data_IF_594562580961
#
_entry.id   IF_594562580961
#
_cell.length_a   1.000
_cell.length_b   1.000
_cell.length_c   1.000
_cell.angle_alpha   90.00
_cell.angle_beta   90.00
_cell.angle_gamma   90.00
#
_symmetry.space_group_name_H-M   'P 1'
#
loop_
_entity.id
_entity.type
_entity.pdbx_description
1 polymer ?
#
# COMPACT_ATOMS: atom_id res chain seq x y z
N UNK A 1 5.25 5.48 -40.44
CA UNK A 1 6.80 5.45 -39.96
C UNK A 1 6.13 5.93 -38.58
N UNK A 2 5.90 5.40 -37.52
CA UNK A 2 5.59 5.90 -36.17
C UNK A 2 7.30 6.17 -35.08
N UNK A 3 7.43 7.16 -35.47
CA UNK A 3 8.77 7.67 -34.51
C UNK A 3 8.30 8.24 -33.24
N UNK A 4 8.27 7.25 -32.47
CA UNK A 4 8.29 7.60 -30.90
C UNK A 4 9.58 7.57 -30.21
N UNK A 5 10.20 8.62 -30.09
CA UNK A 5 11.23 8.86 -29.42
C UNK A 5 11.50 9.11 -27.73
N UNK A 6 10.38 8.55 -27.13
CA UNK A 6 10.21 8.05 -25.83
C UNK A 6 9.43 6.85 -25.13
N UNK A 7 9.96 6.71 -24.38
CA UNK A 7 9.52 5.20 -23.75
C UNK A 7 7.86 5.17 -23.77
N UNK A 8 7.40 3.81 -24.62
CA UNK A 8 5.96 3.45 -23.82
C UNK A 8 6.15 2.01 -24.02
N UNK A 9 5.59 0.87 -23.48
CA UNK A 9 5.73 -0.54 -22.74
C UNK A 9 5.30 -0.56 -21.28
N UNK A 10 5.99 -2.09 -21.00
CA UNK A 10 5.63 -2.68 -19.61
C UNK A 10 6.68 -2.22 -19.04
N UNK A 11 6.87 -2.30 -17.69
CA UNK A 11 7.68 -1.81 -16.68
C UNK A 11 7.62 -3.40 -15.29
N UNK A 12 8.47 -4.36 -15.23
CA UNK A 12 8.61 -5.23 -13.85
C UNK A 12 9.06 -4.98 -12.85
N UNK A 13 8.43 -4.39 -11.58
CA UNK A 13 9.32 -3.72 -10.43
C UNK A 13 9.09 -4.82 -9.13
N UNK A 14 10.15 -5.06 -9.06
CA UNK A 14 10.52 -5.27 -7.47
C UNK A 14 10.51 -4.81 -6.30
N UNK A 15 9.32 -4.67 -5.72
CA UNK A 15 8.76 -3.70 -4.26
C UNK A 15 9.46 -4.34 -3.02
N UNK A 16 10.17 -3.31 -2.31
CA UNK A 16 10.48 -4.03 -1.33
C UNK A 16 9.57 -2.99 -0.31
N UNK A 17 8.56 -3.46 0.68
CA UNK A 17 8.26 -2.22 1.91
C UNK A 17 9.20 -2.28 2.59
N UNK A 18 9.29 -1.65 3.51
CA UNK A 18 10.22 -1.24 4.50
C UNK A 18 9.32 -1.38 5.75
N UNK A 19 8.38 -1.12 6.01
CA UNK A 19 7.51 -1.08 6.95
C UNK A 19 6.90 -2.40 7.58
N UNK A 20 6.95 -3.37 6.47
CA UNK A 20 6.42 -4.67 6.61
C UNK A 20 7.77 -5.44 6.03
N UNK A 21 8.49 -5.17 5.69
CA UNK A 21 9.82 -5.95 5.36
C UNK A 21 9.60 -7.04 4.10
N UNK A 22 7.99 -6.65 3.63
CA UNK A 22 7.85 -7.88 2.08
C UNK A 22 8.19 -7.34 1.11
N UNK A 23 7.96 -8.34 0.20
CA UNK A 23 8.35 -7.99 -1.15
C UNK A 23 7.38 -8.28 -2.13
N UNK A 24 7.47 -7.38 -2.70
CA UNK A 24 5.48 -7.32 -3.91
C UNK A 24 6.57 -7.19 -5.01
N UNK A 25 5.79 -7.90 -6.02
CA UNK A 25 5.38 -7.63 -7.25
C UNK A 25 5.33 -6.90 -8.32
N UNK A 26 5.37 -5.61 -9.32
CA UNK A 26 4.32 -4.52 -9.39
C UNK A 26 4.57 -4.64 -10.98
N UNK A 27 3.84 -4.54 -11.87
CA UNK A 27 3.81 -4.29 -13.16
C UNK A 27 2.99 -2.94 -13.52
N UNK A 28 4.03 -1.91 -14.41
CA UNK A 28 3.00 -0.58 -14.78
C UNK A 28 2.98 -0.90 -16.33
N UNK A 29 2.06 -0.98 -16.75
CA UNK A 29 1.78 -0.31 -18.21
C UNK A 29 1.72 1.14 -18.29
N UNK A 30 2.63 1.34 -19.48
CA UNK A 30 2.74 2.87 -19.93
C UNK A 30 2.72 3.61 -21.38
N UNK A 31 1.62 4.43 -21.56
CA UNK A 31 1.61 4.72 -23.03
C UNK A 31 0.80 6.59 -22.80
N UNK A 32 1.12 6.94 -23.74
CA UNK A 32 1.09 8.54 -23.82
C UNK A 32 0.61 9.25 -22.86
N UNK A 33 1.30 8.98 -21.64
CA UNK A 33 1.51 9.60 -20.19
C UNK A 33 0.35 8.73 -19.37
N UNK A 34 -0.69 7.86 -19.89
CA UNK A 34 -1.56 7.16 -19.30
C UNK A 34 -0.84 5.75 -18.76
N UNK A 35 -0.98 5.21 -17.35
CA UNK A 35 -0.27 4.04 -17.16
C UNK A 35 -1.46 3.64 -16.19
N UNK A 36 -1.44 2.12 -15.91
CA UNK A 36 -2.13 1.23 -15.06
C UNK A 36 -1.10 0.41 -14.29
N UNK A 37 -1.17 0.09 -13.42
CA UNK A 37 -0.36 -0.67 -11.95
C UNK A 37 -1.20 -1.69 -11.69
N UNK A 38 -0.93 -2.86 -11.50
CA UNK A 38 -1.03 -4.10 -11.29
C UNK A 38 0.19 -4.89 -10.03
N UNK A 39 -0.70 -5.53 -9.49
CA UNK A 39 0.16 -6.02 -7.99
C UNK A 39 -0.01 -7.79 -7.69
N UNK A 40 1.42 -8.47 -7.18
CA UNK A 40 1.35 -9.62 -6.78
C UNK A 40 2.22 -9.76 -6.14
N UNK A 41 1.46 -10.40 -5.05
CA UNK A 41 1.95 -11.48 -4.12
C UNK A 41 3.31 -12.07 -4.44
N UNK A 42 3.22 -12.41 -5.30
CA UNK A 42 4.83 -13.61 -5.67
C UNK A 42 4.47 -13.53 -7.04
N UNK A 43 5.79 -13.82 -7.56
CA UNK A 43 6.07 -14.08 -9.08
C UNK A 43 5.26 -15.55 -9.48
N UNK A 44 4.93 -16.24 -8.59
CA UNK A 44 3.95 -17.78 -8.82
C UNK A 44 2.85 -17.68 -8.78
N UNK A 45 2.28 -16.38 -8.42
CA UNK A 45 0.92 -16.10 -8.22
C UNK A 45 0.60 -16.24 -9.72
N UNK A 46 -0.65 -16.66 -10.57
CA UNK A 46 -0.59 -16.50 -11.97
C UNK A 46 -2.04 -15.21 -11.63
N UNK A 47 -2.20 -14.73 -10.85
CA UNK A 47 -3.14 -13.90 -10.52
C UNK A 47 -2.52 -12.31 -10.08
N UNK A 48 -3.11 -11.00 -10.35
CA UNK A 48 -2.54 -9.87 -9.62
C UNK A 48 -3.71 -10.12 -8.17
N UNK A 49 -3.01 -9.34 -7.63
CA UNK A 49 -3.55 -8.77 -6.51
C UNK A 49 -5.39 -7.98 -6.94
N UNK A 50 -6.26 -8.07 -6.02
CA UNK A 50 -7.68 -7.91 -6.54
C UNK A 50 -7.68 -6.54 -6.56
N UNK A 51 -6.55 -5.28 -6.80
CA UNK A 51 -6.95 -4.05 -6.65
C UNK A 51 -5.69 -2.99 -7.29
N UNK A 52 -5.95 -2.58 -8.51
CA UNK A 52 -4.74 -2.17 -9.43
C UNK A 52 -5.34 -0.44 -9.16
N UNK A 53 -4.64 0.21 -10.12
CA UNK A 53 -4.58 1.57 -11.13
C UNK A 53 -4.80 1.99 -12.03
N UNK A 54 -5.75 3.03 -12.56
CA UNK A 54 -5.31 3.56 -13.80
C UNK A 54 -5.35 4.91 -13.85
N UNK A 55 -4.19 5.09 -14.43
CA UNK A 55 -4.75 6.93 -14.10
C UNK A 55 -4.55 7.28 -16.27
N UNK A 56 -5.30 8.02 -16.20
CA UNK A 56 -5.82 9.11 -17.75
C UNK A 56 -5.11 10.18 -17.86
N UNK A 57 -4.34 10.45 -18.30
CA UNK A 57 -3.26 11.58 -18.81
C UNK A 57 -4.25 12.67 -18.97
N UNK A 58 -5.35 12.45 -20.12
CA UNK A 58 -6.27 13.45 -20.55
C UNK A 58 -7.13 14.45 -19.74
N UNK A 59 -7.43 13.56 -19.01
CA UNK A 59 -8.53 13.87 -18.04
C UNK A 59 -7.46 14.29 -16.38
N UNK A 60 -6.70 13.86 -16.45
CA UNK A 60 -5.67 14.18 -14.94
C UNK A 60 -6.47 13.02 -13.79
N UNK A 61 -6.52 12.47 -14.00
CA UNK A 61 -8.09 11.09 -13.36
C UNK A 61 -6.83 10.23 -12.90
N UNK A 62 -6.64 9.73 -11.41
CA UNK A 62 -6.83 8.12 -11.39
C UNK A 62 -7.84 7.95 -11.06
N UNK A 63 -7.95 6.27 -11.08
CA UNK A 63 -8.89 5.53 -10.46
C UNK A 63 -8.18 4.01 -10.21
N UNK A 64 -8.76 3.60 -9.00
CA UNK A 64 -8.74 2.75 -8.45
C UNK A 64 -9.79 1.68 -8.48
N UNK A 65 -9.36 0.37 -9.27
CA UNK A 65 -10.28 -0.40 -9.49
C UNK A 65 -10.30 -2.13 -8.66
N UNK A 66 -11.23 -1.73 -7.42
CA UNK A 66 -11.59 -3.11 -6.93
C UNK A 66 -11.95 -4.30 -7.73
N UNK A 67 -11.11 -5.40 -7.90
CA UNK A 67 -11.75 -6.77 -8.30
C UNK A 67 -12.44 -7.37 -7.19
N UNK A 68 -12.04 -7.53 -5.74
CA UNK A 68 -12.17 -8.52 -4.76
C UNK A 68 -13.80 -8.94 -4.95
N UNK A 69 -14.07 -10.11 -4.92
CA UNK A 69 -15.31 -10.33 -5.01
C UNK A 69 -16.83 -10.12 -4.55
N UNK A 70 -16.05 -9.74 -2.88
CA UNK A 70 -17.30 -8.83 -2.30
C UNK A 70 -17.76 -7.36 -2.49
N UNK A 71 -16.60 -6.68 -3.83
CA UNK A 71 -16.84 -5.25 -3.79
C UNK A 71 -15.88 -5.08 -4.76
N UNK A 72 -17.16 -4.88 -6.18
CA UNK A 72 -16.75 -4.61 -7.42
C UNK A 72 -16.71 -3.22 -7.31
N UNK A 73 -15.64 -2.18 -7.25
CA UNK A 73 -16.11 -0.28 -6.97
C UNK A 73 -14.80 0.04 -8.21
N UNK A 74 -15.19 0.76 -8.70
CA UNK A 74 -14.03 2.00 -9.15
C UNK A 74 -14.66 3.25 -8.53
N UNK A 75 -13.57 3.18 -7.95
CA UNK A 75 -13.04 4.06 -6.63
C UNK A 75 -12.15 5.64 -7.43
N UNK A 76 -12.93 6.95 -7.87
CA UNK A 76 -12.09 7.83 -8.56
C UNK A 76 -11.37 8.30 -7.47
N UNK A 77 -9.91 9.20 -7.34
CA UNK A 77 -9.35 10.02 -6.81
C UNK A 77 -9.00 11.24 -7.56
N UNK A 78 -9.81 12.35 -7.07
CA UNK A 78 -8.37 13.11 -7.56
C UNK A 78 -7.24 13.18 -6.59
N UNK A 79 -5.95 13.18 -7.79
CA UNK A 79 -4.84 12.98 -7.22
C UNK A 79 -4.45 14.18 -6.22
N UNK A 80 -3.69 13.50 -5.10
CA UNK A 80 -3.13 14.34 -4.25
C UNK A 80 -3.66 16.15 -3.76
N UNK A 81 -4.56 16.58 -4.21
CA UNK A 81 -4.94 17.96 -4.20
C UNK A 81 -4.56 18.71 -3.13
N UNK A 82 -4.56 18.00 -1.82
CA UNK A 82 -4.07 18.51 -0.68
C UNK A 82 -3.11 18.23 -0.16
N UNK A 83 -1.87 18.09 -1.11
CA UNK A 83 -0.61 17.47 -1.03
C UNK A 83 0.61 18.47 -1.88
N UNK A 84 0.67 19.72 -1.08
CA UNK A 84 1.77 20.47 -1.93
C UNK A 84 3.12 19.51 -1.77
N UNK A 85 4.13 20.08 -2.66
CA UNK A 85 5.48 19.20 -2.95
C UNK A 85 6.28 20.23 -3.34
N UNK A 86 7.22 20.51 -3.10
CA UNK A 86 8.34 21.29 -3.49
C UNK A 86 9.96 20.22 -3.41
N UNK A 87 10.43 20.45 -4.76
CA UNK A 87 11.81 20.55 -4.72
C UNK A 87 12.92 20.87 -4.29
N UNK A 88 13.55 20.17 -3.45
CA UNK A 88 14.31 21.28 -2.26
C UNK A 88 15.66 21.32 -2.67
N UNK A 89 15.85 19.76 -3.00
CA UNK A 89 17.81 19.72 -3.57
C UNK A 89 17.99 18.45 -4.34
N UNK A 90 18.98 18.52 -5.14
CA UNK A 90 19.05 17.43 -6.11
C UNK A 90 20.82 17.30 -6.29
N UNK A 91 21.03 15.67 -5.92
CA UNK A 91 22.56 15.82 -5.66
C UNK A 91 22.84 14.46 -6.47
N UNK A 92 23.62 14.51 -7.64
CA UNK A 92 24.36 13.42 -8.12
C UNK A 92 25.23 12.33 -7.43
N UNK A 93 24.78 11.81 -6.96
CA UNK A 93 25.58 10.72 -6.01
C UNK A 93 27.13 9.78 -7.08
N UNK A 94 26.59 9.44 -8.28
CA UNK A 94 27.37 8.45 -9.23
C UNK A 94 26.69 8.12 -10.10
N UNK A 95 27.55 6.60 -10.63
CA UNK A 95 26.65 6.18 -11.70
C UNK A 95 26.74 4.72 -11.45
N UNK A 96 25.57 3.69 -12.06
CA UNK A 96 25.38 2.35 -11.51
C UNK A 96 24.78 1.96 -12.30
N UNK A 97 25.13 0.71 -12.88
CA UNK A 97 24.67 0.28 -14.27
C UNK A 97 23.31 -1.24 -13.65
N UNK A 98 22.09 -1.08 -14.03
CA UNK A 98 21.07 -1.73 -13.45
C UNK A 98 20.28 -1.87 -14.44
N UNK A 99 20.27 -3.83 -14.88
CA UNK A 99 20.30 -4.50 -16.06
C UNK A 99 21.04 -4.15 -17.13
N UNK A 100 20.83 -4.10 -18.48
CA UNK A 100 22.12 -3.30 -19.19
C UNK A 100 22.40 -1.93 -19.39
N UNK A 101 21.47 -1.10 -18.89
CA UNK A 101 21.85 0.09 -18.80
C UNK A 101 22.67 0.86 -18.09
N UNK A 102 23.01 1.56 -18.11
CA UNK A 102 24.25 3.08 -17.62
C UNK A 102 22.85 3.63 -16.40
N UNK A 103 23.23 4.17 -15.17
CA UNK A 103 22.39 4.94 -14.87
C UNK A 103 22.69 5.94 -13.95
N UNK A 104 22.74 7.20 -13.37
CA UNK A 104 22.66 8.41 -13.33
C UNK A 104 21.91 8.12 -11.87
N UNK A 105 23.18 7.62 -10.58
CA UNK A 105 22.69 7.97 -9.22
C UNK A 105 21.91 9.75 -8.70
N UNK A 106 20.85 10.03 -8.23
CA UNK A 106 20.33 11.26 -7.90
C UNK A 106 20.19 11.02 -7.04
N UNK A 107 20.11 11.90 -5.75
CA UNK A 107 19.65 11.99 -4.65
C UNK A 107 18.93 13.31 -4.58
N UNK A 108 17.77 13.26 -3.98
CA UNK A 108 16.41 14.37 -4.39
C UNK A 108 15.72 14.85 -2.78
N UNK A 109 15.70 15.82 -2.76
CA UNK A 109 15.19 15.66 -1.20
C UNK A 109 13.49 16.71 -1.65
N UNK A 110 12.85 16.25 -1.17
CA UNK A 110 11.50 17.11 -1.35
C UNK A 110 10.64 17.41 -0.14
N UNK A 111 10.19 18.72 0.14
CA UNK A 111 9.52 18.91 1.16
C UNK A 111 7.75 19.12 0.89
N UNK A 112 7.13 18.16 1.67
CA UNK A 112 6.06 17.83 1.33
C UNK A 112 4.87 18.64 2.70
N UNK A 113 3.85 18.94 2.08
CA UNK A 113 2.46 19.99 3.63
C UNK A 113 1.39 19.58 2.35
N UNK A 114 0.74 19.44 3.74
CA UNK A 114 -1.00 19.30 3.63
C UNK A 114 -1.38 20.61 2.96
N UNK A 115 -2.30 21.20 2.55
CA UNK A 115 -3.42 22.19 2.47
C UNK A 115 -3.47 22.59 3.96
N UNK A 116 -3.48 23.93 4.73
CA UNK A 116 -3.78 24.38 5.80
C UNK A 116 -2.74 23.82 6.91
N UNK A 117 -2.16 22.92 6.40
CA UNK A 117 -0.68 22.47 7.82
C UNK A 117 0.02 23.43 7.77
N UNK A 118 0.61 23.77 9.38
CA UNK A 118 1.63 24.58 9.41
C UNK A 118 3.20 23.55 9.66
N UNK A 119 3.01 22.34 9.67
CA UNK A 119 4.22 21.51 9.67
C UNK A 119 4.13 21.25 8.57
N UNK A 120 5.71 20.79 7.73
CA UNK A 120 6.49 20.37 6.65
C UNK A 120 6.87 19.42 7.16
N UNK A 121 7.18 18.23 6.30
CA UNK A 121 7.68 16.95 6.67
C UNK A 121 8.81 16.48 5.41
N UNK A 122 10.39 16.57 4.97
CA UNK A 122 11.41 16.30 4.31
C UNK A 122 11.20 14.26 3.98
N UNK A 123 10.94 14.26 2.84
CA UNK A 123 11.73 12.77 2.21
C UNK A 123 12.72 13.03 0.97
N UNK A 124 13.17 12.14 1.31
CA UNK A 124 14.30 11.99 0.39
C UNK A 124 14.57 10.77 -0.29
N UNK A 125 14.61 11.10 -1.49
CA UNK A 125 14.44 9.90 -2.59
C UNK A 125 15.59 9.69 -3.56
N UNK A 126 16.30 8.56 -3.58
CA UNK A 126 17.45 8.49 -4.47
C UNK A 126 17.09 7.69 -6.04
N UNK A 127 16.91 8.04 -6.59
CA UNK A 127 16.79 7.94 -7.94
C UNK A 127 17.86 7.33 -8.73
N UNK A 128 17.84 6.06 -10.00
CA UNK A 128 18.58 5.33 -10.23
C UNK A 128 18.15 6.20 -12.05
N UNK A 129 18.56 6.78 -12.62
CA UNK A 129 17.94 7.64 -13.91
C UNK A 129 18.58 7.06 -15.05
N UNK A 130 17.95 6.99 -16.10
CA UNK A 130 18.34 5.67 -17.26
C UNK A 130 18.14 6.98 -18.45
N UNK A 131 19.19 7.71 -18.91
CA UNK A 131 19.25 8.71 -20.21
C UNK A 131 18.99 8.31 -21.41
N UNK A 132 18.97 7.01 -21.61
CA UNK A 132 18.72 5.89 -22.72
C UNK A 132 17.18 6.15 -22.73
N UNK A 133 16.55 6.20 -21.97
CA UNK A 133 14.95 5.32 -22.00
C UNK A 133 14.27 6.79 -21.64
N UNK A 134 14.13 7.91 -22.48
CA UNK A 134 13.66 9.05 -22.32
C UNK A 134 12.28 8.78 -22.17
N UNK A 135 11.62 9.87 -21.71
CA UNK A 135 9.91 10.72 -21.79
C UNK A 135 9.97 11.72 -21.58
N UNK A 136 8.81 12.01 -21.76
CA UNK A 136 8.28 13.25 -22.05
C UNK A 136 8.27 14.27 -20.71
N UNK A 137 8.48 15.55 -20.87
CA UNK A 137 7.89 16.17 -19.47
C UNK A 137 6.68 16.29 -19.40
N UNK A 138 5.94 16.44 -20.42
CA UNK A 138 4.40 16.90 -20.52
C UNK A 138 3.57 15.42 -19.51
N UNK A 139 4.29 13.85 -19.41
CA UNK A 139 4.15 12.96 -18.88
C UNK A 139 4.15 12.93 -17.38
N UNK A 140 4.68 13.67 -16.98
CA UNK A 140 5.75 13.96 -15.66
C UNK A 140 4.16 13.52 -14.80
N UNK A 141 4.02 12.71 -13.55
CA UNK A 141 3.12 12.50 -12.50
C UNK A 141 3.76 11.96 -11.41
N UNK A 142 3.55 13.24 -10.20
CA UNK A 142 3.99 13.18 -9.06
C UNK A 142 3.75 12.15 -7.98
N UNK A 143 2.95 11.58 -8.12
CA UNK A 143 2.42 10.09 -7.58
C UNK A 143 3.15 8.96 -8.05
N UNK A 144 4.45 9.03 -8.94
CA UNK A 144 5.03 8.11 -9.41
C UNK A 144 6.29 8.07 -9.73
N UNK A 145 6.87 7.79 -8.60
CA UNK A 145 8.37 8.28 -8.64
C UNK A 145 9.53 7.72 -9.68
N UNK A 146 8.61 6.31 -10.80
CA UNK A 146 9.34 6.21 -11.62
C UNK A 146 9.53 6.87 -12.78
N UNK A 147 8.22 8.18 -12.99
CA UNK A 147 8.44 8.91 -13.39
C UNK A 147 8.94 10.01 -12.73
N UNK A 148 10.39 10.45 -12.49
CA UNK A 148 10.65 11.39 -12.14
C UNK A 148 10.41 12.63 -12.19
N UNK A 149 11.05 13.96 -11.18
CA UNK A 149 10.40 15.28 -11.69
C UNK A 149 11.43 15.50 -13.03
N UNK A 150 10.89 16.19 -14.01
CA UNK A 150 11.75 16.67 -15.02
C UNK A 150 13.27 17.35 -14.74
N UNK A 151 12.93 17.98 -13.97
CA UNK A 151 14.08 18.61 -12.50
C UNK A 151 15.49 17.90 -12.20
N UNK A 152 14.79 16.47 -12.17
CA UNK A 152 15.90 16.02 -11.36
C UNK A 152 17.41 15.58 -12.40
N UNK A 153 16.57 15.30 -13.40
CA UNK A 153 18.06 14.40 -14.78
C UNK A 153 17.38 15.14 -16.32
N UNK A 154 18.26 15.43 -16.40
CA UNK A 154 18.46 16.17 -18.47
C UNK A 154 19.13 15.15 -18.89
N UNK A 155 18.65 14.14 -20.18
CA UNK A 155 17.14 14.56 -20.41
C UNK A 155 16.05 13.81 -19.63
N UNK A 156 14.91 14.19 -19.36
CA UNK A 156 13.84 13.56 -18.90
C UNK A 156 13.70 11.92 -19.43
N UNK A 157 14.03 11.15 -17.96
CA UNK A 157 14.10 9.74 -18.38
C UNK A 157 13.43 9.00 -17.01
N UNK A 158 12.99 7.43 -17.71
CA UNK A 158 12.77 6.54 -16.49
C UNK A 158 13.92 6.42 -15.29
N UNK A 159 13.43 6.22 -14.37
CA UNK A 159 14.20 5.83 -13.01
C UNK A 159 13.79 4.55 -12.33
N UNK A 160 15.38 3.82 -13.05
CA UNK A 160 15.29 2.14 -12.70
C UNK A 160 14.91 1.73 -11.82
N UNK A 161 15.65 2.29 -10.67
CA UNK A 161 15.38 1.94 -9.53
C UNK A 161 15.07 3.16 -8.55
N UNK A 162 13.90 3.26 -7.53
CA UNK A 162 14.69 4.53 -6.47
C UNK A 162 14.14 3.65 -5.22
N UNK A 163 15.10 4.36 -4.02
CA UNK A 163 14.88 4.61 -2.98
C UNK A 163 14.21 5.94 -2.20
N UNK A 164 12.88 5.12 -0.97
CA UNK A 164 12.64 6.29 -0.46
C UNK A 164 13.10 6.07 1.25
N UNK A 165 13.37 7.53 2.30
CA UNK A 165 14.27 7.67 3.58
C UNK A 165 12.88 9.01 3.79
N UNK A 166 12.62 8.57 5.08
CA UNK A 166 12.16 9.98 5.90
C UNK A 166 13.18 10.79 6.14
N UNK A 167 12.94 11.86 7.01
CA UNK A 167 13.83 12.99 7.16
C UNK A 167 14.78 12.54 8.78
N UNK A 168 14.78 11.42 9.04
CA UNK A 168 15.22 10.39 10.00
C UNK A 168 16.02 9.98 9.71
N UNK A 169 16.12 9.41 8.09
CA UNK A 169 17.15 8.28 6.93
C UNK A 169 16.41 6.93 7.80
N UNK A 170 15.17 7.18 7.78
CA UNK A 170 14.75 5.27 8.12
C UNK A 170 13.97 5.23 6.58
N UNK A 171 14.34 3.84 6.23
CA UNK A 171 14.29 3.54 4.88
C UNK A 171 12.76 2.92 5.12
N UNK A 172 12.04 3.50 3.68
CA UNK A 172 10.46 3.50 3.63
C UNK A 172 10.64 1.96 2.69
N UNK A 173 10.99 2.58 1.52
CA UNK A 173 10.18 1.57 0.63
C UNK A 173 11.72 1.83 -0.64
N UNK A 174 11.91 0.63 -0.96
CA UNK A 174 12.62 0.16 -2.58
C UNK A 174 11.65 -0.21 -3.85
N UNK A 175 12.24 0.11 -4.89
CA UNK A 175 11.54 -0.17 -6.24
C UNK A 175 12.87 -0.49 -7.13
N UNK A 176 12.72 -1.39 -7.46
CA UNK A 176 13.93 -2.23 -8.61
C UNK A 176 13.69 -2.58 -9.80
N UNK A 177 13.90 -2.14 -10.52
CA UNK A 177 13.61 -3.15 -12.03
C UNK A 177 13.61 -4.40 -12.32
N UNK A 178 12.99 -4.98 -13.34
CA UNK A 178 13.60 -6.73 -13.34
C UNK A 178 13.22 -6.76 -14.82
N UNK A 179 12.14 -5.84 -15.36
CA UNK A 179 12.11 -6.04 -16.80
C UNK A 179 11.92 -5.17 -17.20
N UNK A 180 12.09 -5.00 -18.60
CA UNK A 180 11.41 -3.46 -19.22
C UNK A 180 11.20 -4.26 -20.70
N UNK A 181 9.80 -3.68 -21.31
CA UNK A 181 8.93 -4.52 -22.57
C UNK A 181 8.35 -3.01 -23.09
N UNK A 182 9.40 -2.75 -24.42
CA UNK A 182 8.71 -1.68 -25.77
C UNK A 182 7.90 -2.08 -26.12
N UNK A 183 7.19 -3.29 -26.03
CA UNK A 183 6.01 -3.72 -26.63
C UNK A 183 4.99 -2.64 -27.01
N UNK A 184 4.27 -2.63 -27.76
CA UNK A 184 3.07 -1.78 -27.92
C UNK A 184 2.08 -2.17 -26.79
N UNK A 185 1.61 -1.72 -26.47
CA UNK A 185 0.15 -1.29 -25.46
C UNK A 185 -0.92 -0.91 -26.13
N UNK A 186 -2.04 -2.40 -26.36
CA UNK A 186 -2.92 -2.06 -26.70
C UNK A 186 -4.06 -1.12 -25.90
N UNK A 187 -4.43 0.34 -26.37
CA UNK A 187 -5.13 1.15 -25.71
C UNK A 187 -6.43 0.99 -25.11
N UNK A 188 -6.99 0.07 -24.95
CA UNK A 188 -8.08 -0.92 -23.79
C UNK A 188 -7.44 -1.38 -22.88
N UNK A 189 -6.23 -1.32 -22.92
CA UNK A 189 -5.39 -1.62 -21.40
C UNK A 189 -5.84 -0.51 -20.20
N UNK A 190 -5.79 0.43 -20.97
CA UNK A 190 -6.62 1.77 -19.97
C UNK A 190 -8.38 2.25 -19.67
N UNK A 191 -8.68 1.61 -20.62
CA UNK A 191 -10.26 1.53 -21.02
C UNK A 191 -11.20 1.13 -20.10
N UNK A 192 -11.76 2.04 -19.02
CA UNK A 192 -12.92 1.78 -18.09
C UNK A 192 -13.93 0.68 -18.28
N UNK A 193 -14.21 0.87 -19.79
CA UNK A 193 -15.50 0.48 -20.18
C UNK A 193 -15.73 -1.38 -19.32
N UNK A 194 -14.69 -1.85 -19.59
CA UNK A 194 -14.56 -3.50 -19.17
C UNK A 194 -14.80 -3.64 -17.74
N UNK A 195 -15.08 -2.66 -17.22
CA UNK A 195 -15.88 -2.59 -15.52
C UNK A 195 -16.84 -1.68 -15.85
N UNK A 196 -17.75 -1.41 -16.43
CA UNK A 196 -19.46 -0.79 -16.24
C UNK A 196 -20.02 -1.32 -15.54
N UNK A 197 -20.17 -2.66 -15.14
CA UNK A 197 -20.55 -3.33 -14.25
C UNK A 197 -20.77 -2.74 -13.00
N UNK A 198 -19.56 -2.23 -12.23
CA UNK A 198 -19.38 -1.94 -10.91
C UNK A 198 -19.33 -0.90 -10.97
N UNK A 199 -19.23 -0.35 -8.97
CA UNK A 199 -20.53 0.62 -8.84
C UNK A 199 -19.17 1.72 -8.93
N UNK A 200 -19.24 2.57 -9.35
CA UNK A 200 -18.59 4.03 -8.82
C UNK A 200 -18.64 5.26 -7.83
N UNK A 201 -17.83 4.91 -6.69
CA UNK A 201 -17.85 5.94 -6.04
C UNK A 201 -16.63 6.81 -5.70
N UNK A 202 -16.57 7.83 -4.75
CA UNK A 202 -15.40 8.73 -4.45
C UNK A 202 -14.88 7.85 -3.62
N UNK A 203 -13.74 8.69 -3.12
CA UNK A 203 -12.52 7.71 -2.42
C UNK A 203 -13.21 8.45 -0.84
N UNK A 204 -14.01 8.71 -0.25
CA UNK A 204 -14.87 8.99 1.29
C UNK A 204 -15.38 8.01 0.98
N UNK A 205 -16.48 7.85 0.37
CA UNK A 205 -17.93 6.69 -0.11
C UNK A 205 -17.32 5.50 -0.10
N UNK A 206 -16.26 5.12 -0.97
CA UNK A 206 -14.98 4.34 -0.47
C UNK A 206 -14.47 3.75 1.18
N UNK A 207 -13.93 4.75 1.68
CA UNK A 207 -13.61 4.69 3.26
C UNK A 207 -14.84 4.73 4.01
N UNK A 208 -15.77 4.66 4.32
CA UNK A 208 -16.85 5.23 4.89
C UNK A 208 -17.44 3.11 4.41
N UNK A 209 -17.93 2.86 3.13
CA UNK A 209 -17.52 1.50 2.92
C UNK A 209 -16.95 0.27 3.83
N UNK A 210 -15.65 0.86 3.62
CA UNK A 210 -14.66 0.00 4.18
C UNK A 210 -14.95 -0.19 5.59
N UNK A 211 -14.85 1.17 6.30
CA UNK A 211 -15.32 0.89 7.85
C UNK A 211 -16.43 0.08 8.72
N UNK A 212 -17.55 0.90 7.65
CA UNK A 212 -18.85 0.12 8.25
C UNK A 212 -18.43 -1.77 8.13
N UNK A 213 -17.90 -1.80 6.83
CA UNK A 213 -17.38 -3.48 6.95
C UNK A 213 -16.30 -3.99 7.88
N UNK A 214 -15.58 -3.03 8.39
CA UNK A 214 -14.36 -3.60 9.45
C UNK A 214 -15.46 -3.56 10.38
N UNK A 215 -15.91 -2.49 10.63
CA UNK A 215 -17.01 -2.26 12.03
C UNK A 215 -18.02 -3.91 12.23
N UNK A 216 -18.57 -3.78 11.05
CA UNK A 216 -19.46 -5.31 10.94
C UNK A 216 -18.80 -6.41 11.47
N UNK A 217 -17.69 -6.81 10.85
CA UNK A 217 -16.44 -7.76 11.25
C UNK A 217 -16.25 -7.60 12.41
N UNK A 218 -15.39 -6.82 13.08
CA UNK A 218 -15.11 -6.57 14.31
C UNK A 218 -16.37 -6.71 15.25
N UNK A 219 -17.85 -6.46 15.05
CA UNK A 219 -18.73 -7.02 16.04
C UNK A 219 -19.11 -8.59 15.61
N UNK A 220 -19.09 -9.20 14.51
CA UNK A 220 -19.04 -10.74 14.57
C UNK A 220 -18.41 -11.04 15.33
N UNK A 221 -16.82 -10.77 15.46
CA UNK A 221 -15.52 -11.22 16.32
C UNK A 221 -16.27 -11.13 17.63
N UNK A 222 -16.48 -10.19 17.97
CA UNK A 222 -16.83 -9.58 19.64
C UNK A 222 -18.22 -10.74 19.71
N UNK A 223 -19.06 -11.09 19.08
CA UNK A 223 -20.06 -12.14 19.21
C UNK A 223 -19.42 -13.21 19.73
N UNK A 224 -18.88 -13.61 18.77
CA UNK A 224 -18.09 -15.17 18.93
C UNK A 224 -17.84 -15.39 20.18
N UNK A 225 -16.83 -14.24 20.60
CA UNK A 225 -16.10 -13.82 21.98
C UNK A 225 -17.27 -13.86 22.66
N UNK A 226 -18.14 -13.34 22.84
CA UNK A 226 -19.15 -13.35 23.82
C UNK A 226 -19.69 -14.59 24.15
N UNK A 227 -20.16 -15.43 22.86
CA UNK A 227 -20.42 -16.89 23.25
C UNK A 227 -19.24 -17.91 24.02
N UNK A 228 -17.95 -17.90 22.92
CA UNK A 228 -17.12 -18.65 23.71
C UNK A 228 -16.83 -18.31 25.10
N UNK A 229 -17.00 -17.21 25.79
CA UNK A 229 -16.85 -16.68 27.16
C UNK A 229 -18.18 -17.04 28.06
N UNK A 230 -19.58 -17.14 27.35
CA UNK A 230 -19.99 -17.29 28.12
C UNK A 230 -21.20 -18.96 28.42
N UNK A 231 -20.60 -19.80 27.19
CA UNK A 231 -20.85 -21.31 27.24
C UNK A 231 -20.45 -21.91 28.47
N UNK A 232 -21.44 -23.35 28.39
CA UNK A 232 -20.55 -23.89 29.56
C UNK A 232 -19.30 -24.47 29.54
N UNK A 233 -18.19 -24.96 30.55
CA UNK A 233 -17.50 -25.98 30.32
C UNK A 233 -17.94 -27.53 29.92
N UNK A 234 -17.30 -27.93 28.63
CA UNK A 234 -17.23 -29.15 28.63
C UNK A 234 -16.53 -30.02 29.29
N UNK A 235 -16.89 -31.27 29.90
CA UNK A 235 -16.19 -31.86 31.06
C UNK A 235 -14.64 -32.11 30.79
N UNK A 236 -13.91 -32.05 29.76
CA UNK A 236 -12.83 -32.07 29.14
C UNK A 236 -11.88 -31.00 29.87
N UNK A 237 -12.96 -29.69 29.37
CA UNK A 237 -12.57 -28.81 30.03
C UNK A 237 -12.51 -28.23 31.60
N UNK A 238 -13.75 -28.89 32.43
CA UNK A 238 -13.69 -29.14 33.69
C UNK A 238 -12.58 -29.68 34.34
N UNK A 239 -12.13 -30.69 33.63
CA UNK A 239 -11.31 -32.00 34.53
C UNK A 239 -9.82 -31.01 33.85
N UNK A 240 -9.33 -29.99 32.94
CA UNK A 240 -8.35 -29.66 32.99
C UNK A 240 -8.09 -28.14 34.16
N UNK A 241 -7.33 -28.88 35.44
CA UNK A 241 -7.44 -27.68 36.23
C UNK A 241 -6.98 -26.10 35.99
N UNK A 242 -6.41 -25.74 34.81
CA UNK A 242 -6.21 -24.20 34.47
C UNK A 242 -7.02 -23.80 33.77
N UNK A 243 -8.16 -24.59 33.29
CA UNK A 243 -9.10 -24.05 32.34
C UNK A 243 -10.09 -23.08 32.90
N UNK A 244 -10.98 -23.47 34.13
CA UNK A 244 -11.66 -22.65 34.61
C UNK A 244 -11.33 -21.18 35.04
N UNK A 245 -10.05 -21.50 35.58
CA UNK A 245 -9.15 -19.88 36.13
C UNK A 245 -9.09 -18.94 34.89
N UNK A 246 -8.66 -19.83 33.80
CA UNK A 246 -8.40 -19.20 32.38
C UNK A 246 -9.68 -18.43 31.81
N UNK A 247 -10.81 -19.22 31.69
CA UNK A 247 -12.19 -18.21 31.49
C UNK A 247 -12.79 -17.04 32.22
N UNK A 248 -12.08 -17.75 33.57
CA UNK A 248 -12.55 -16.31 34.34
C UNK A 248 -11.49 -15.05 34.23
N UNK A 249 -10.30 -15.70 33.58
CA UNK A 249 -9.33 -14.18 33.50
C UNK A 249 -9.89 -13.63 32.39
N UNK A 250 -10.13 -14.58 30.91
CA UNK A 250 -10.22 -14.18 29.88
C UNK A 250 -11.83 -13.16 29.95
N UNK A 251 -12.64 -13.42 31.27
CA UNK A 251 -13.99 -12.90 30.96
C UNK A 251 -14.24 -11.43 31.92
N UNK A 252 -13.43 -11.43 32.43
CA UNK A 252 -12.30 -10.24 33.38
C UNK A 252 -11.46 -8.85 31.95
N UNK A 253 -10.83 -9.81 31.35
CA UNK A 253 -10.34 -8.70 30.52
C UNK A 253 -11.12 -8.57 29.12
N UNK A 254 -12.07 -9.37 28.92
CA UNK A 254 -13.24 -9.27 27.95
C UNK A 254 -14.12 -8.19 28.41
N UNK A 255 -14.53 -8.04 29.51
CA UNK A 255 -15.59 -7.15 30.23
C UNK A 255 -14.20 -5.82 30.17
N UNK A 256 -13.28 -5.62 30.22
CA UNK A 256 -12.87 -4.17 30.80
C UNK A 256 -12.72 -3.90 29.05
N UNK A 257 -12.11 -5.00 28.11
CA UNK A 257 -12.18 -4.38 27.04
C UNK A 257 -13.46 -3.84 26.26
N UNK A 258 -14.34 -4.48 26.39
CA UNK A 258 -15.69 -4.39 25.65
C UNK A 258 -16.43 -2.95 26.55
N UNK A 259 -16.08 -2.86 27.79
CA UNK A 259 -16.73 -1.25 28.41
C UNK A 259 -15.35 -0.01 28.56
N UNK A 260 -14.15 -0.44 27.37
CA UNK A 260 -13.38 1.55 27.59
C UNK A 260 -13.47 1.42 26.15
N UNK A 261 -13.20 3.07 25.95
CA UNK A 261 -13.13 3.45 24.86
C UNK A 261 -11.27 3.18 24.11
N UNK A 262 -11.91 2.88 22.97
CA UNK A 262 -10.35 2.54 22.03
C UNK A 262 -9.79 3.65 21.93
N UNK A 263 -8.58 3.49 21.43
CA UNK A 263 -7.86 4.58 21.07
C UNK A 263 -7.43 5.00 19.64
N UNK A 264 -7.22 6.22 18.93
CA UNK A 264 -7.59 5.93 17.82
C UNK A 264 -6.53 5.28 17.35
N UNK A 265 -4.99 5.36 17.20
CA UNK A 265 -4.33 4.01 17.58
C UNK A 265 -4.37 2.65 17.44
N UNK A 266 -5.36 2.11 18.37
CA UNK A 266 -6.02 0.83 18.23
C UNK A 266 -7.38 0.71 17.33
N UNK A 267 -7.85 1.94 16.65
CA UNK A 267 -8.64 1.78 15.61
C UNK A 267 -8.32 1.64 14.20
N UNK A 268 -7.41 2.37 14.04
CA UNK A 268 -6.67 2.23 12.65
C UNK A 268 -5.81 0.86 12.24
N UNK A 269 -5.17 0.49 13.38
CA UNK A 269 -4.27 -0.86 13.21
C UNK A 269 -4.63 -2.15 14.27
N UNK A 270 -5.76 -3.15 13.74
CA UNK A 270 -5.91 -4.00 14.61
C UNK A 270 -5.09 -5.11 14.67
N UNK A 271 -3.68 -5.18 14.35
CA UNK A 271 -2.86 -5.86 15.20
C UNK A 271 -1.92 -5.29 16.20
N UNK A 272 -1.65 -3.99 16.19
CA UNK A 272 -1.74 -3.39 17.30
C UNK A 272 -2.80 -3.35 18.77
N UNK A 273 -3.97 -2.94 18.22
CA UNK A 273 -4.70 -3.59 19.08
C UNK A 273 -4.66 -5.28 19.49
N UNK A 274 -3.93 -6.14 18.54
CA UNK A 274 -4.01 -7.52 19.39
C UNK A 274 -2.57 -7.34 20.25
N UNK A 275 -2.01 -7.08 19.72
CA UNK A 275 -0.54 -6.81 20.56
C UNK A 275 -0.65 -6.10 21.75
N UNK A 276 -1.34 -4.83 21.80
CA UNK A 276 -1.65 -4.12 22.99
C UNK A 276 -2.43 -4.90 24.44
N UNK A 277 -3.43 -5.39 23.50
CA UNK A 277 -4.16 -6.60 24.49
C UNK A 277 -3.45 -7.46 25.40
N UNK A 278 -2.35 -8.31 24.32
CA UNK A 278 -1.18 -9.32 24.59
C UNK A 278 -0.05 -8.46 26.02
N UNK A 279 -0.09 -7.31 25.12
CA UNK A 279 0.75 -6.34 26.59
C UNK A 279 0.39 -6.12 27.64
N UNK A 280 -0.94 -6.38 27.84
CA UNK A 280 -1.79 -5.80 28.82
C UNK A 280 -2.25 -6.71 29.80
N UNK A 281 -1.37 -8.22 29.42
CA UNK A 281 -1.83 -9.42 30.05
C UNK A 281 -0.88 -10.01 30.75
N UNK A 282 -0.46 -10.35 32.27
CA UNK A 282 0.63 -10.24 32.82
C UNK A 282 1.25 -11.54 33.30
N UNK A 283 0.81 -12.30 32.33
CA UNK A 283 1.58 -13.98 32.71
C UNK A 283 1.44 -14.47 31.03
N UNK A 284 2.86 -14.82 30.87
CA UNK A 284 2.92 -16.59 29.94
C UNK A 284 1.67 -16.93 29.36
N UNK A 285 0.93 -17.58 30.07
CA UNK A 285 -0.28 -18.49 29.72
C UNK A 285 -1.19 -17.18 29.17
N UNK A 286 -1.20 -16.17 29.66
CA UNK A 286 -2.01 -15.13 29.00
C UNK A 286 -1.45 -14.52 27.38
N UNK A 287 0.11 -14.45 26.97
CA UNK A 287 0.50 -14.62 26.04
C UNK A 287 -0.24 -15.79 25.01
N UNK A 288 0.01 -16.75 25.38
CA UNK A 288 -0.38 -18.28 24.82
C UNK A 288 -2.02 -17.61 24.51
N UNK A 289 -2.86 -17.45 25.21
CA UNK A 289 -4.15 -16.47 25.25
C UNK A 289 -4.47 -16.37 24.21
N UNK A 290 -3.32 -15.05 23.96
CA UNK A 290 -3.53 -13.72 22.69
C UNK A 290 -3.35 -14.68 21.72
N UNK A 291 -2.34 -16.01 21.49
CA UNK A 291 -1.66 -16.73 20.64
C UNK A 291 -2.87 -17.35 19.93
N UNK A 292 -3.89 -18.33 20.45
CA UNK A 292 -5.16 -18.68 20.92
C UNK A 292 -5.69 -17.98 20.23
N UNK A 293 -6.28 -16.42 20.53
CA UNK A 293 -7.11 -15.58 19.67
C UNK A 293 -7.19 -15.05 18.61
N UNK A 294 -5.86 -14.94 17.77
CA UNK A 294 -4.90 -14.94 17.01
C UNK A 294 -4.93 -15.83 16.24
N UNK A 295 -4.64 -16.92 16.30
CA UNK A 295 -5.24 -18.50 15.77
C UNK A 295 -6.75 -19.09 15.26
N UNK A 296 -8.06 -18.42 16.20
CA UNK A 296 -9.04 -18.55 15.97
C UNK A 296 -9.68 -17.54 15.12
N UNK A 297 -9.36 -16.12 14.83
CA UNK A 297 -8.97 -14.93 14.34
C UNK A 297 -8.82 -15.01 13.12
N UNK A 298 -7.51 -15.71 12.74
CA UNK A 298 -7.14 -16.01 11.74
C UNK A 298 -7.87 -17.17 10.43
#
# INVERSE_FOLDING_TARGET
>A
MKNYNYFEGSLDYLHYDGETSKKHFKRVYFKEGSFKEEYWASKKSKKPEPSFEIYHHDTQTTYRVDTARKHRNIIYHKPWEDTNTELVSVNKLGEEQILEFDCEIIEVVYKHWLEGDKESFEQTFTYWCCPDIQLREEWHHFSLPFLNHPGICQPYCLALKYTVANEQNQYLDEYTIRKIDDQDIHPKTFDLASYASYKKMSQEEAWQQYEEERESEREKIRQKLRVLVNRSLTEEEQNDPYTPFFRMQVRKALKEYLQRELTNEEHENPHTTGAQLLKSLPSEENVKLGQLILKYTS
#
